data_IF_900126902090
#
_entry.id   IF_900126902090
#
_cell.length_a   1.000
_cell.length_b   1.000
_cell.length_c   1.000
_cell.angle_alpha   90.00
_cell.angle_beta   90.00
_cell.angle_gamma   90.00
#
_symmetry.space_group_name_H-M   'P 1'
#
loop_
_entity.id
_entity.type
_entity.pdbx_description
1 polymer ?
#
# COMPACT_ATOMS: atom_id res chain seq x y z
N UNK A 1 -10.91 36.50 9.05
CA UNK A 1 -10.20 35.34 9.50
C UNK A 1 -9.29 35.19 8.61
N UNK A 2 -8.02 35.60 8.69
CA UNK A 2 -7.03 35.73 7.59
C UNK A 2 -6.52 34.05 7.02
N UNK A 3 -7.00 33.72 5.49
CA UNK A 3 -6.59 32.41 5.17
C UNK A 3 -4.91 32.39 5.26
N UNK A 4 -4.10 31.90 5.98
CA UNK A 4 -2.99 31.60 5.49
C UNK A 4 -2.53 30.47 4.36
N UNK A 5 -2.38 31.55 2.95
CA UNK A 5 -1.55 30.92 2.14
C UNK A 5 -0.10 30.37 2.55
N UNK A 6 -0.17 28.61 2.68
CA UNK A 6 1.19 28.59 2.94
C UNK A 6 1.69 28.33 1.45
N UNK A 7 2.62 28.93 1.35
CA UNK A 7 3.37 28.85 0.33
C UNK A 7 3.98 27.46 -0.37
N UNK A 8 3.60 27.25 -1.38
CA UNK A 8 4.40 25.56 -2.08
C UNK A 8 5.83 25.76 -1.54
N UNK A 9 6.64 24.56 -1.02
CA UNK A 9 7.92 24.05 -0.53
C UNK A 9 8.54 24.20 -2.16
N UNK A 10 9.88 25.32 -2.23
CA UNK A 10 10.58 25.41 -3.08
C UNK A 10 11.13 24.21 -3.34
N UNK A 11 11.28 23.02 -2.56
CA UNK A 11 11.91 21.71 -1.87
C UNK A 11 11.30 20.32 -2.74
N UNK A 12 11.18 19.80 -3.27
CA UNK A 12 10.57 18.49 -4.08
C UNK A 12 11.11 17.64 -3.16
N UNK A 13 10.41 17.04 -1.72
CA UNK A 13 10.70 16.43 -0.66
C UNK A 13 10.30 14.76 -1.11
N UNK A 14 10.40 13.60 -1.71
CA UNK A 14 10.26 12.73 -2.05
C UNK A 14 10.09 11.89 -0.56
N UNK A 15 9.46 10.49 -0.63
CA UNK A 15 9.27 9.22 0.45
C UNK A 15 9.02 10.08 1.95
N UNK A 16 7.36 10.98 1.08
CA UNK A 16 6.72 11.50 2.32
C UNK A 16 5.41 11.13 2.55
N UNK A 17 5.21 10.84 3.40
CA UNK A 17 3.84 10.89 4.00
C UNK A 17 3.33 12.01 4.68
N UNK A 18 2.43 12.81 4.34
CA UNK A 18 1.58 14.16 5.09
C UNK A 18 0.32 13.94 5.46
N UNK A 19 0.57 14.22 6.66
CA UNK A 19 -1.16 14.14 7.53
C UNK A 19 -2.13 15.83 7.08
N UNK A 20 -2.54 15.78 6.62
CA UNK A 20 -3.68 16.65 6.65
C UNK A 20 -5.00 16.64 7.19
N UNK A 21 -5.65 18.00 7.40
CA UNK A 21 -7.33 17.98 7.64
C UNK A 21 -7.92 19.50 6.80
N UNK A 22 -9.00 19.13 6.52
CA UNK A 22 -10.12 20.44 5.95
C UNK A 22 -10.77 20.61 7.68
N UNK A 23 -10.74 21.64 7.86
CA UNK A 23 -11.45 21.79 9.01
C UNK A 23 -13.17 22.32 8.82
N UNK A 24 -13.28 22.98 7.68
CA UNK A 24 -14.22 23.50 6.99
C UNK A 24 -15.28 22.03 6.79
N UNK A 25 -14.57 20.97 6.08
CA UNK A 25 -15.41 19.49 5.79
C UNK A 25 -15.38 18.92 6.87
N UNK A 26 -14.64 18.95 7.91
CA UNK A 26 -14.52 18.04 8.98
C UNK A 26 -13.94 16.82 8.62
N UNK A 27 -12.99 17.07 7.80
CA UNK A 27 -12.41 15.60 6.60
C UNK A 27 -10.96 15.30 6.81
N UNK A 28 -10.30 14.44 7.37
CA UNK A 28 -8.59 14.30 7.32
C UNK A 28 -8.38 13.21 6.72
N UNK A 29 -7.54 13.47 6.11
CA UNK A 29 -6.54 12.73 4.81
C UNK A 29 -4.95 12.48 5.14
N UNK A 30 -4.64 11.80 4.42
CA UNK A 30 -3.01 11.22 4.67
C UNK A 30 -2.67 11.47 3.06
N UNK A 31 -1.68 12.16 2.44
CA UNK A 31 -0.65 12.37 1.15
C UNK A 31 0.00 11.35 1.47
N UNK A 32 0.90 10.61 0.45
CA UNK A 32 1.66 9.88 0.01
C UNK A 32 2.56 9.54 -1.07
N UNK A 33 3.91 10.11 -0.96
CA UNK A 33 4.71 10.56 -2.28
C UNK A 33 5.86 9.11 -1.54
N UNK A 34 5.97 8.32 -2.54
CA UNK A 34 7.17 7.43 -3.06
C UNK A 34 8.12 7.75 -4.02
N UNK A 35 9.33 7.85 -4.17
CA UNK A 35 10.32 8.57 -5.14
C UNK A 35 11.22 7.23 -5.05
N UNK A 36 12.17 7.41 -4.13
CA UNK A 36 13.53 6.81 -3.84
C UNK A 36 13.18 5.40 -3.17
N UNK A 37 12.26 5.24 -2.07
CA UNK A 37 12.24 4.04 -1.60
C UNK A 37 11.76 3.56 -2.87
N UNK A 38 10.37 3.56 -3.28
CA UNK A 38 9.49 2.72 -4.25
C UNK A 38 10.39 1.96 -5.30
N UNK A 39 11.57 2.57 -5.82
CA UNK A 39 12.46 2.39 -6.78
C UNK A 39 13.06 1.95 -6.09
N UNK A 40 13.94 1.44 -5.29
CA UNK A 40 15.23 1.01 -4.43
C UNK A 40 14.05 -0.67 -4.14
N UNK A 41 12.48 -0.20 -3.77
CA UNK A 41 11.94 -2.05 -3.41
C UNK A 41 12.35 -2.52 -5.02
N UNK A 42 11.68 -1.90 -5.98
CA UNK A 42 11.15 -2.36 -7.10
C UNK A 42 12.56 -3.17 -7.94
N UNK A 43 13.34 -2.21 -7.82
CA UNK A 43 14.65 -2.84 -8.47
C UNK A 43 15.44 -3.92 -8.08
N UNK A 44 15.02 -4.31 -6.63
CA UNK A 44 15.70 -5.73 -6.70
C UNK A 44 14.90 -6.93 -6.94
N UNK A 45 13.63 -6.87 -7.75
CA UNK A 45 13.42 -7.81 -8.08
C UNK A 45 12.64 -7.91 -9.50
N UNK A 46 13.75 -6.79 -10.07
CA UNK A 46 13.10 -7.32 -11.93
C UNK A 46 11.57 -7.15 -12.23
N UNK A 47 10.59 -6.95 -11.95
CA UNK A 47 9.22 -7.08 -12.13
C UNK A 47 8.83 -6.54 -13.38
N UNK A 48 8.18 -7.56 -13.98
CA UNK A 48 7.76 -7.09 -15.16
C UNK A 48 6.66 -5.46 -14.55
N UNK A 49 6.52 -4.77 -15.58
CA UNK A 49 5.68 -3.68 -15.59
C UNK A 49 4.61 -3.39 -14.71
N UNK A 50 3.52 -4.14 -15.53
CA UNK A 50 2.31 -4.53 -14.56
C UNK A 50 2.55 -5.02 -12.97
N UNK A 51 3.82 -5.81 -13.10
CA UNK A 51 3.72 -6.75 -11.58
C UNK A 51 4.50 -5.31 -10.79
N UNK A 52 4.69 -4.66 -11.25
CA UNK A 52 6.15 -3.05 -10.49
C UNK A 52 5.04 -2.54 -9.88
N UNK A 53 4.21 -2.19 -11.11
CA UNK A 53 2.70 -1.18 -10.95
C UNK A 53 2.14 -1.58 -9.53
N UNK A 54 1.43 -2.96 -9.73
CA UNK A 54 0.40 -3.51 -8.73
C UNK A 54 1.56 -3.23 -7.47
N UNK A 55 2.63 -3.60 -7.23
CA UNK A 55 3.43 -4.15 -6.09
C UNK A 55 3.54 -2.58 -5.04
N UNK A 56 3.79 -1.04 -6.48
CA UNK A 56 4.05 -0.06 -5.70
C UNK A 56 2.50 0.64 -4.87
N UNK A 57 1.14 0.16 -5.88
CA UNK A 57 0.24 0.82 -5.70
C UNK A 57 -0.13 -0.46 -3.79
N UNK A 58 0.44 -1.36 -4.09
CA UNK A 58 0.31 -1.88 -2.88
C UNK A 58 0.91 -1.22 -1.52
N UNK A 59 2.23 -1.15 -1.81
CA UNK A 59 3.35 -0.36 -0.91
C UNK A 59 2.60 1.41 -0.59
N UNK A 60 1.99 2.01 -1.34
CA UNK A 60 1.81 3.30 -1.11
C UNK A 60 0.82 2.86 -0.14
N UNK A 61 -0.47 2.14 -0.37
CA UNK A 61 -1.75 1.69 0.28
C UNK A 61 -1.07 1.32 1.73
N UNK A 62 -0.26 0.35 1.98
CA UNK A 62 0.60 -0.32 3.18
C UNK A 62 1.34 1.11 3.75
N UNK A 63 2.15 2.07 3.17
CA UNK A 63 2.11 3.27 4.07
C UNK A 63 1.23 4.24 4.55
N UNK A 64 0.03 4.60 3.38
CA UNK A 64 -1.04 4.87 4.08
C UNK A 64 -1.42 4.58 5.14
N UNK A 65 -1.55 3.50 5.68
CA UNK A 65 -2.16 2.62 6.96
C UNK A 65 -1.26 2.75 7.68
N UNK A 66 -0.16 1.98 7.58
CA UNK A 66 0.80 1.63 8.14
C UNK A 66 1.74 3.18 8.81
N UNK A 67 1.51 4.16 8.33
CA UNK A 67 1.70 5.58 9.00
C UNK A 67 0.77 6.33 10.07
N UNK A 68 -0.17 5.37 10.24
CA UNK A 68 -1.32 5.31 11.25
C UNK A 68 -0.98 4.96 12.47
N UNK A 69 -0.02 3.96 12.49
CA UNK A 69 0.34 3.41 13.80
C UNK A 69 1.10 3.98 14.92
N UNK A 70 1.12 3.63 16.26
CA UNK A 70 2.54 4.37 16.92
C UNK A 70 3.31 3.90 16.58
N UNK A 71 4.89 4.15 17.05
CA UNK A 71 6.14 4.43 16.76
C UNK A 71 6.89 2.95 16.50
N UNK A 72 5.99 1.75 17.54
CA UNK A 72 6.37 0.81 17.76
C UNK A 72 6.09 -0.59 16.82
N UNK A 73 4.96 -0.16 15.76
CA UNK A 73 3.71 -1.27 15.56
C UNK A 73 4.03 -1.60 14.37
N UNK A 74 3.73 -2.42 13.68
CA UNK A 74 3.69 -3.32 12.64
C UNK A 74 2.52 -3.53 11.72
N UNK A 75 2.07 -3.20 10.57
CA UNK A 75 1.35 -3.10 9.66
C UNK A 75 1.61 -4.13 8.41
N UNK A 76 0.91 -5.13 7.79
CA UNK A 76 1.28 -6.08 7.01
C UNK A 76 -0.22 -5.94 6.28
N UNK A 77 -0.22 -6.35 4.58
CA UNK A 77 -0.99 -6.18 3.44
C UNK A 77 -0.45 -7.64 2.75
N UNK A 78 -1.73 -8.70 3.13
CA UNK A 78 -1.24 -9.69 1.83
C UNK A 78 -2.54 -10.30 1.01
N UNK A 79 -1.93 -10.51 0.04
CA UNK A 79 -3.16 -11.31 -0.82
C UNK A 79 -2.67 -12.64 -1.24
N UNK A 80 -3.61 -13.20 -1.20
CA UNK A 80 -3.39 -14.44 -1.67
C UNK A 80 -4.93 -14.79 -2.60
N UNK A 81 -4.30 -15.02 -3.99
CA UNK A 81 -5.40 -15.12 -5.37
C UNK A 81 -5.08 -15.88 -6.42
N UNK A 82 -5.92 -16.36 -6.78
CA UNK A 82 -5.94 -17.00 -8.40
C UNK A 82 -5.82 -16.42 -9.34
N UNK A 83 -5.43 -15.08 -9.67
CA UNK A 83 -4.91 -14.47 -10.93
C UNK A 83 -3.39 -14.47 -10.72
N UNK A 84 -3.14 -14.28 -12.18
CA UNK A 84 -0.91 -14.00 -12.53
C UNK A 84 -0.20 -14.03 -11.14
N UNK A 85 -1.15 -12.91 -10.40
CA UNK A 85 0.14 -12.64 -9.21
C UNK A 85 -0.95 -13.40 -8.37
N UNK A 86 -0.47 -14.73 -7.66
CA UNK A 86 -0.92 -15.62 -6.66
C UNK A 86 -1.05 -15.55 -5.42
N UNK A 87 0.34 -14.35 -5.00
CA UNK A 87 0.40 -13.60 -3.45
C UNK A 87 1.30 -12.57 -4.01
N UNK A 88 0.85 -11.20 -3.22
CA UNK A 88 1.71 -10.08 -3.32
C UNK A 88 1.34 -9.90 -1.20
N UNK A 89 2.78 -9.34 -0.84
CA UNK A 89 2.77 -9.06 0.94
C UNK A 89 3.70 -7.88 0.28
N UNK A 90 3.40 -7.09 1.59
CA UNK A 90 3.80 -5.66 2.00
C UNK A 90 3.78 -5.39 3.47
N UNK A 91 5.35 -5.44 4.32
CA UNK A 91 5.29 -5.41 5.06
C UNK A 91 5.51 -3.96 5.73
N UNK A 92 4.48 -3.12 6.47
CA UNK A 92 5.23 -1.73 6.98
C UNK A 92 5.61 -1.95 8.67
N UNK A 93 6.84 -2.10 9.04
CA UNK A 93 7.52 -1.60 9.92
C UNK A 93 7.38 -0.14 10.70
N UNK A 94 6.77 0.23 11.61
CA UNK A 94 6.42 1.75 11.87
C UNK A 94 8.04 1.87 12.68
N UNK A 95 8.74 3.20 12.40
CA UNK A 95 8.08 4.71 11.91
C UNK A 95 8.14 4.54 10.32
N UNK A 96 9.04 3.67 9.59
CA UNK A 96 9.38 3.90 7.91
C UNK A 96 9.59 3.08 7.16
N UNK A 97 9.55 1.52 7.84
CA UNK A 97 10.70 0.66 7.25
C UNK A 97 9.32 -0.14 6.35
N UNK A 98 9.87 -0.52 4.91
CA UNK A 98 9.11 -0.47 4.21
C UNK A 98 9.62 -1.75 3.62
N UNK A 99 8.46 -3.22 3.33
CA UNK A 99 9.48 -4.48 2.73
C UNK A 99 7.89 -4.66 1.61
N UNK A 100 8.06 -5.58 0.82
CA UNK A 100 7.25 -6.33 -0.04
C UNK A 100 8.06 -7.45 -0.94
N UNK A 101 6.43 -7.83 -1.51
CA UNK A 101 7.41 -8.99 -2.44
C UNK A 101 5.96 -9.76 -3.24
N UNK A 102 6.03 -10.11 -4.44
CA UNK A 102 4.84 -10.62 -5.47
C UNK A 102 5.81 -12.28 -5.31
N UNK A 103 4.56 -13.16 -5.80
CA UNK A 103 4.68 -14.03 -6.63
C UNK A 103 3.60 -14.04 -7.81
N UNK A 104 4.50 -14.15 -8.78
CA UNK A 104 3.98 -14.36 -10.20
C UNK A 104 4.15 -15.48 -11.24
N UNK A 105 3.32 -15.76 -12.03
CA UNK A 105 3.14 -16.82 -12.58
C UNK A 105 3.50 -16.00 -14.59
N UNK A 106 4.67 -16.01 -14.71
CA UNK A 106 4.99 -15.42 -16.37
C UNK A 106 4.42 -15.85 -17.36
N UNK A 107 3.99 -16.99 -18.02
CA UNK A 107 3.37 -17.64 -18.55
C UNK A 107 2.03 -17.07 -18.75
N UNK A 108 1.26 -16.96 -17.49
CA UNK A 108 -0.51 -16.42 -16.97
C UNK A 108 -0.50 -14.79 -17.27
N UNK A 109 0.52 -14.60 -17.19
CA UNK A 109 1.02 -13.10 -17.03
C UNK A 109 1.21 -12.10 -18.84
N UNK A 110 1.87 -13.13 -19.70
CA UNK A 110 2.09 -13.07 -20.59
C UNK A 110 0.47 -13.00 -21.71
N UNK A 111 -0.29 -14.02 -21.17
CA UNK A 111 -1.56 -14.35 -21.77
C UNK A 111 -2.64 -13.12 -21.64
N UNK A 112 -2.22 -12.96 -20.22
CA UNK A 112 -3.46 -11.82 -19.27
C UNK A 112 -2.95 -10.49 -19.39
N UNK A 113 -1.97 -9.85 -20.51
CA UNK A 113 -1.45 -8.98 -20.31
C UNK A 113 -2.25 -7.49 -20.89
N UNK A 114 -3.09 -6.84 -19.20
CA UNK A 114 -3.55 -6.22 -18.96
C UNK A 114 -4.69 -6.40 -18.41
N UNK A 115 -5.13 -7.21 -17.98
CA UNK A 115 -6.12 -7.61 -17.22
C UNK A 115 -6.07 -7.43 -15.53
N UNK A 116 -6.95 -8.30 -14.52
CA UNK A 116 -6.86 -7.82 -13.37
C UNK A 116 -5.91 -9.33 -12.94
N UNK A 117 -4.71 -8.85 -12.64
CA UNK A 117 -3.69 -9.55 -11.88
C UNK A 117 -3.81 -10.37 -10.42
N UNK A 118 -4.93 -9.91 -9.99
CA UNK A 118 -5.04 -10.81 -8.51
C UNK A 118 -6.68 -11.34 -8.50
N UNK A 119 -7.25 -11.25 -10.03
CA UNK A 119 -8.35 -12.08 -9.95
C UNK A 119 -9.07 -12.44 -8.60
N UNK A 120 -9.41 -13.54 -8.32
CA UNK A 120 -10.30 -13.98 -7.53
C UNK A 120 -9.59 -14.52 -5.77
N UNK A 121 -9.73 -14.56 -4.80
CA UNK A 121 -8.90 -14.51 -3.76
C UNK A 121 -9.70 -13.66 -2.30
N UNK A 122 -8.57 -13.36 -1.61
CA UNK A 122 -8.84 -12.33 -0.44
C UNK A 122 -7.02 -11.97 0.03
N UNK A 123 -7.64 -10.44 0.74
CA UNK A 123 -6.70 -9.42 1.16
C UNK A 123 -6.80 -9.92 2.91
N UNK A 124 -5.66 -9.88 2.79
CA UNK A 124 -5.80 -9.63 4.72
C UNK A 124 -4.71 -8.24 5.01
N UNK A 125 -5.26 -7.23 5.90
CA UNK A 125 -4.73 -6.33 6.63
C UNK A 125 -4.69 -7.26 8.01
N UNK A 126 -3.17 -6.98 8.82
CA UNK A 126 -3.12 -7.72 10.05
C UNK A 126 -1.62 -6.16 10.44
N UNK A 127 -2.65 -5.86 12.14
CA UNK A 127 -1.81 -4.97 12.34
C UNK A 127 -1.73 -5.46 13.60
N UNK A 128 -0.34 -5.17 13.97
CA UNK A 128 0.39 -5.92 15.04
C UNK A 128 0.94 -4.42 15.86
N UNK A 129 0.34 -3.81 17.00
CA UNK A 129 0.36 -2.38 17.98
C UNK A 129 1.92 -2.71 18.47
N UNK A 130 2.09 -3.85 18.65
CA UNK A 130 3.07 -4.26 19.82
C UNK A 130 2.94 -4.13 21.19
N UNK A 131 3.73 -4.83 22.06
CA UNK A 131 3.45 -4.64 23.62
C UNK A 131 2.56 -5.91 23.53
N UNK A 132 1.73 -5.89 25.17
CA UNK A 132 0.50 -6.87 25.61
C UNK A 132 -0.37 -6.78 24.83
N UNK A 133 -0.20 -5.79 23.36
CA UNK A 133 -1.83 -5.91 22.99
C UNK A 133 -2.06 -6.95 21.98
N UNK A 134 -2.96 -6.71 21.31
CA UNK A 134 -3.50 -8.17 20.73
C UNK A 134 -3.35 -7.76 19.55
N UNK A 135 -3.05 -8.81 18.11
CA UNK A 135 -2.79 -8.88 16.59
C UNK A 135 -4.14 -8.48 16.40
N UNK A 136 -4.60 -7.59 15.45
CA UNK A 136 -5.65 -7.62 14.56
C UNK A 136 -5.80 -8.00 13.23
N UNK A 137 -6.65 -8.33 12.90
CA UNK A 137 -6.60 -9.03 11.40
C UNK A 137 -8.00 -8.71 10.99
N UNK A 138 -8.19 -8.34 9.89
CA UNK A 138 -9.18 -7.92 8.65
C UNK A 138 -9.06 -8.97 7.40
N UNK A 139 -9.69 -9.46 7.36
CA UNK A 139 -9.98 -10.28 5.88
C UNK A 139 -11.41 -9.91 5.12
N UNK A 140 -10.64 -9.55 3.30
CA UNK A 140 -11.51 -9.28 2.42
C UNK A 140 -11.40 -9.79 1.05
N UNK A 141 -12.75 -9.93 0.95
CA UNK A 141 -12.67 -10.61 -0.22
C UNK A 141 -11.87 -9.78 -1.86
N UNK A 142 -11.41 -10.64 -2.57
CA UNK A 142 -10.90 -10.19 -3.93
C UNK A 142 -12.36 -10.51 -4.81
N UNK A 143 -12.67 -9.43 -5.61
CA UNK A 143 -13.71 -10.54 -6.57
C UNK A 143 -13.46 -9.85 -8.13
N UNK A 144 -12.09 -9.68 -8.55
CA UNK A 144 -11.84 -9.22 -9.95
C UNK A 144 -11.14 -7.63 -9.81
N UNK A 145 -11.80 -6.75 -8.88
CA UNK A 145 -11.92 -5.25 -9.48
C UNK A 145 -10.88 -4.28 -8.86
N UNK A 146 -9.76 -5.63 -8.24
CA UNK A 146 -8.08 -4.72 -8.48
C UNK A 146 -8.07 -4.37 -6.78
N UNK A 147 -6.99 -4.19 -6.32
CA UNK A 147 -6.42 -3.16 -4.92
C UNK A 147 -7.36 -2.54 -4.22
N UNK A 148 -7.51 -1.49 -5.19
CA UNK A 148 -7.81 0.18 -4.64
C UNK A 148 -9.56 -0.38 -4.27
N UNK A 149 -10.54 -1.28 -4.83
CA UNK A 149 -12.11 -1.22 -4.84
C UNK A 149 -11.73 -2.60 -3.47
N UNK A 150 -10.69 -3.40 -3.70
CA UNK A 150 -10.99 -4.08 -2.52
C UNK A 150 -10.36 -3.43 -0.81
N UNK A 151 -9.51 -2.41 -0.68
CA UNK A 151 -9.20 -1.71 0.42
C UNK A 151 -10.82 -0.58 0.53
N UNK A 152 -11.38 -0.42 -0.49
CA UNK A 152 -12.47 0.44 0.49
C UNK A 152 -13.60 0.12 1.05
N UNK A 153 -13.20 -1.58 0.19
CA UNK A 153 -14.31 -2.51 1.11
C UNK A 153 -14.08 -2.78 2.78
N UNK A 154 -12.91 -2.26 3.12
CA UNK A 154 -12.46 -2.56 4.11
C UNK A 154 -12.96 -1.53 5.06
#
# INVERSE_FOLDING_TARGET
MTLLERAVSAEVVDDIVLPFAVESLSTRGRLVRLGPAIDQLLKRHDYPEAVSKLVAEAVTLAALLGSTLKTSGRFQLQTKSDGPVTMLLVDFDAPSNLRALARFDKGRLERDAGGDLLGAGHMAFTIDPGGDMNRYQGVIALEGEGLEAAAHHY
#
